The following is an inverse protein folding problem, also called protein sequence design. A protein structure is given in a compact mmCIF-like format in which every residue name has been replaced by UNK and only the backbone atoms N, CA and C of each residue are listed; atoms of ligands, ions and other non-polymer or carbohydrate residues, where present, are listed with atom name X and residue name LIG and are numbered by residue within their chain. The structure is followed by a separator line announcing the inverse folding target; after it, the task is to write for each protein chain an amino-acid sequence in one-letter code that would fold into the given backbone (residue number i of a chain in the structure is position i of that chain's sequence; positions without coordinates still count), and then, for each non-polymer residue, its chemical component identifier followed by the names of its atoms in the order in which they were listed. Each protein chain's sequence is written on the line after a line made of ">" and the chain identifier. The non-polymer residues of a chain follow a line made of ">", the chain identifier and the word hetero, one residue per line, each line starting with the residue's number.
data_IF_687978616293
#
_entry.id   IF_687978616293
#
_cell.length_a   1.000
_cell.length_b   1.000
_cell.length_c   1.000
_cell.angle_alpha   90.00
_cell.angle_beta   90.00
_cell.angle_gamma   90.00
#
_symmetry.space_group_name_H-M   'P 1'
#
loop_
_entity.id
_entity.type
_entity.pdbx_description
1 polymer ?
#
# COMPACT_ATOMS: atom_id res chain seq x y z
N UNK A 1 29.04 -9.98 11.53
CA UNK A 1 27.45 -10.17 10.60
C UNK A 1 26.72 -8.67 10.37
N UNK A 2 26.98 -7.82 10.75
CA UNK A 2 26.80 -6.70 10.84
C UNK A 2 27.76 -5.60 9.41
N UNK A 3 28.65 -6.17 9.23
CA UNK A 3 29.48 -5.43 7.39
C UNK A 3 28.94 -6.35 6.51
N UNK A 4 28.47 -7.09 6.66
CA UNK A 4 28.20 -8.24 5.27
C UNK A 4 26.59 -7.62 4.57
N UNK A 5 25.80 -7.30 5.80
CA UNK A 5 24.51 -6.14 5.48
C UNK A 5 24.60 -4.73 4.47
N UNK A 6 25.57 -4.40 5.01
CA UNK A 6 26.14 -2.97 4.75
C UNK A 6 26.98 -3.04 3.39
N UNK A 7 27.11 -3.71 2.97
CA UNK A 7 27.85 -4.47 1.86
C UNK A 7 26.80 -4.94 0.82
N UNK A 8 25.85 -5.60 0.75
CA UNK A 8 24.77 -6.24 0.39
C UNK A 8 23.71 -5.06 -0.24
N UNK A 9 23.38 -4.02 1.12
CA UNK A 9 22.54 -2.95 0.67
C UNK A 9 23.59 -1.75 -0.21
N UNK A 10 24.66 -1.99 -0.40
CA UNK A 10 25.30 -0.63 -1.01
C UNK A 10 25.56 -1.61 -2.61
N UNK A 11 25.22 -2.74 -3.03
CA UNK A 11 25.21 -3.74 -3.83
C UNK A 11 23.91 -3.13 -4.68
N UNK A 12 22.94 -3.47 -3.65
CA UNK A 12 21.25 -3.01 -4.24
C UNK A 12 21.74 -1.59 -4.64
N UNK A 13 22.04 -0.73 -4.38
CA UNK A 13 21.94 0.40 -4.09
C UNK A 13 22.72 1.26 -5.48
N UNK A 14 23.72 0.43 -5.92
CA UNK A 14 24.58 0.61 -6.92
C UNK A 14 23.90 0.21 -7.97
N UNK A 15 23.03 -1.00 -8.31
CA UNK A 15 22.67 -1.70 -9.60
C UNK A 15 21.02 -1.01 -9.74
N UNK A 16 20.18 -0.13 -8.06
CA UNK A 16 19.27 0.67 -8.64
C UNK A 16 19.71 1.74 -9.58
N UNK A 17 21.31 2.11 -9.05
CA UNK A 17 21.80 4.04 -9.88
C UNK A 17 22.03 3.20 -11.35
N UNK A 18 22.43 2.00 -11.78
CA UNK A 18 23.13 1.87 -12.79
C UNK A 18 22.21 1.37 -13.90
N UNK A 19 21.16 0.81 -13.75
CA UNK A 19 20.26 0.12 -14.66
C UNK A 19 19.50 1.14 -15.51
N UNK A 20 19.47 1.13 -16.09
CA UNK A 20 18.66 1.39 -17.68
C UNK A 20 17.54 0.64 -17.46
N UNK A 21 16.72 1.26 -16.27
CA UNK A 21 15.49 0.00 -15.85
C UNK A 21 14.18 0.10 -16.23
N UNK A 22 13.81 -0.85 -16.52
CA UNK A 22 12.24 -0.97 -16.60
C UNK A 22 11.34 -0.46 -15.87
N UNK A 23 11.96 0.18 -15.04
CA UNK A 23 10.92 0.93 -13.77
C UNK A 23 10.43 1.95 -14.30
N UNK A 24 9.19 2.41 -13.64
CA UNK A 24 8.66 4.00 -13.94
C UNK A 24 9.27 4.68 -13.27
N UNK A 25 9.82 5.84 -13.36
CA UNK A 25 10.38 7.09 -13.03
C UNK A 25 9.51 7.16 -11.81
N UNK A 26 8.45 7.16 -11.44
CA UNK A 26 7.74 7.48 -9.93
C UNK A 26 8.30 6.47 -9.36
N UNK A 27 8.29 4.96 -9.32
CA UNK A 27 8.85 4.31 -8.77
C UNK A 27 10.58 4.48 -8.25
N UNK A 28 11.00 4.79 -9.04
CA UNK A 28 12.48 5.26 -8.82
C UNK A 28 12.42 6.45 -8.18
N UNK A 29 12.39 7.40 -8.15
CA UNK A 29 12.64 8.41 -7.33
C UNK A 29 11.81 7.96 -5.81
N UNK A 30 10.22 7.30 -5.89
CA UNK A 30 10.28 7.19 -4.50
C UNK A 30 11.37 5.91 -3.55
N UNK A 31 11.97 5.38 -4.56
CA UNK A 31 12.80 3.98 -3.79
C UNK A 31 13.88 5.23 -3.54
N UNK A 32 14.21 6.53 -3.76
CA UNK A 32 15.47 7.56 -3.74
C UNK A 32 14.92 7.84 -2.46
N UNK A 33 13.47 8.56 -2.64
CA UNK A 33 12.76 9.57 -1.49
C UNK A 33 13.16 8.46 -0.13
N UNK A 34 12.58 7.44 -0.12
CA UNK A 34 12.87 6.95 1.20
C UNK A 34 13.86 6.68 1.76
N UNK A 35 14.80 6.98 1.01
CA UNK A 35 16.77 6.80 1.36
C UNK A 35 17.21 7.85 1.97
N UNK A 36 16.20 9.38 1.62
CA UNK A 36 16.78 10.69 2.10
C UNK A 36 15.74 11.12 2.85
N UNK A 37 14.40 10.94 2.85
CA UNK A 37 13.50 11.20 3.93
C UNK A 37 13.21 11.26 5.11
N UNK A 38 13.50 12.15 5.82
CA UNK A 38 13.49 12.39 7.39
C UNK A 38 12.38 12.62 7.65
N UNK A 39 11.69 11.99 8.84
CA UNK A 39 10.20 11.95 9.51
C UNK A 39 9.36 13.38 9.33
N UNK A 40 10.44 14.28 9.78
CA UNK A 40 9.50 15.81 9.82
C UNK A 40 9.89 16.64 8.61
N UNK A 41 10.46 15.98 7.67
CA UNK A 41 10.45 16.83 6.10
C UNK A 41 9.73 16.57 5.38
N UNK A 42 8.99 18.08 4.38
CA UNK A 42 8.02 17.76 3.56
C UNK A 42 8.83 17.07 2.30
N UNK A 43 8.05 16.53 2.00
CA UNK A 43 8.29 15.45 0.47
C UNK A 43 8.57 17.06 -0.50
N UNK A 44 7.99 17.98 -0.81
CA UNK A 44 8.35 18.80 -1.81
C UNK A 44 9.35 19.42 -1.49
N UNK A 45 9.52 19.86 -0.37
CA UNK A 45 10.86 20.50 -0.27
C UNK A 45 12.25 19.35 -0.54
N UNK A 46 12.07 18.45 -0.33
CA UNK A 46 13.16 17.34 -0.11
C UNK A 46 13.44 16.65 -1.92
N UNK A 47 12.04 16.70 -2.28
CA UNK A 47 12.02 16.58 -3.68
C UNK A 47 12.96 17.32 -4.75
N UNK A 48 12.16 18.92 -4.47
CA UNK A 48 13.04 20.37 -5.24
C UNK A 48 14.74 20.41 -4.75
N UNK A 49 14.56 20.09 -3.35
CA UNK A 49 16.34 20.07 -2.70
C UNK A 49 17.56 18.85 -3.71
N UNK A 50 16.37 17.91 -3.39
CA UNK A 50 17.47 16.74 -3.45
C UNK A 50 17.79 16.34 -4.43
N UNK A 51 16.70 16.41 -5.85
CA UNK A 51 16.41 16.20 -7.13
C UNK A 51 16.69 17.03 -8.26
N UNK A 52 17.28 16.67 -9.44
CA UNK A 52 17.29 17.68 -10.18
C UNK A 52 17.12 16.79 -11.81
N UNK A 53 15.75 17.21 -12.50
CA UNK A 53 14.96 16.52 -13.19
C UNK A 53 15.20 17.46 -14.62
N UNK A 54 15.56 17.02 -15.66
CA UNK A 54 16.09 17.02 -16.77
C UNK A 54 15.38 16.72 -18.11
N UNK A 55 15.07 17.25 -19.58
CA UNK A 55 14.62 15.95 -20.49
C UNK A 55 15.42 15.38 -21.65
N UNK A 56 15.55 14.52 -21.90
CA UNK A 56 16.54 14.72 -22.91
C UNK A 56 16.33 14.65 -24.22
N UNK A 57 17.42 15.25 -25.08
CA UNK A 57 17.81 15.74 -26.18
C UNK A 57 17.64 14.82 -27.07
N UNK A 58 17.51 13.66 -26.70
CA UNK A 58 17.52 12.37 -27.89
C UNK A 58 16.27 12.22 -28.42
N UNK A 59 16.52 11.88 -30.28
CA UNK A 59 15.25 11.52 -30.60
C UNK A 59 15.09 10.34 -31.20
N UNK A 60 15.99 9.53 -30.52
CA UNK A 60 15.50 8.20 -30.73
C UNK A 60 14.73 7.45 -30.19
N UNK A 61 13.89 6.47 -30.29
CA UNK A 61 12.87 5.78 -29.83
C UNK A 61 13.26 5.19 -28.35
N UNK A 62 12.59 5.56 -27.01
CA UNK A 62 13.39 5.27 -25.73
C UNK A 62 12.89 3.73 -25.06
N UNK A 63 14.22 3.33 -24.75
CA UNK A 63 13.90 2.17 -24.22
C UNK A 63 13.19 2.16 -22.98
N UNK A 64 12.74 3.09 -22.14
CA UNK A 64 12.33 3.32 -20.90
C UNK A 64 12.04 4.93 -20.84
N UNK A 65 11.84 4.73 -19.63
CA UNK A 65 11.36 6.87 -19.28
C UNK A 65 12.21 7.44 -18.90
N UNK A 66 13.67 6.22 -18.38
CA UNK A 66 14.96 7.05 -17.77
C UNK A 66 15.82 7.09 -18.65
N UNK A 67 16.67 8.03 -19.14
CA UNK A 67 17.60 8.14 -19.76
C UNK A 67 19.24 7.81 -19.11
N UNK A 68 19.12 8.77 -17.99
CA UNK A 68 20.21 8.88 -17.26
C UNK A 68 19.88 8.64 -15.88
N UNK A 69 20.82 8.59 -14.63
CA UNK A 69 20.43 8.11 -13.49
C UNK A 69 21.89 8.43 -13.29
N UNK A 70 22.28 9.23 -12.46
CA UNK A 70 23.53 9.65 -11.39
C UNK A 70 23.47 10.45 -10.11
N UNK A 71 24.06 10.29 -9.37
CA UNK A 71 24.66 10.87 -8.39
C UNK A 71 25.49 12.02 -8.19
N UNK A 72 25.29 13.60 -8.40
CA UNK A 72 26.55 14.57 -8.02
C UNK A 72 27.58 14.53 -7.21
N UNK A 73 28.86 14.25 -7.44
CA UNK A 73 29.13 14.07 -5.71
C UNK A 73 29.32 15.67 -5.15
N UNK A 74 29.44 16.09 -5.65
CA UNK A 74 29.81 17.90 -5.52
C UNK A 74 28.40 18.35 -4.59
N UNK A 75 27.74 18.38 -5.46
CA UNK A 75 26.35 18.69 -4.59
C UNK A 75 25.25 18.08 -3.70
N UNK A 76 25.49 16.50 -4.03
CA UNK A 76 25.16 15.14 -3.30
C UNK A 76 23.19 15.01 -4.14
N UNK A 77 23.11 15.82 -4.96
CA UNK A 77 21.42 15.55 -5.95
C UNK A 77 21.94 14.69 -6.51
N UNK A 78 20.36 13.84 -6.60
CA UNK A 78 20.25 12.95 -7.62
C UNK A 78 20.11 13.64 -9.39
N UNK A 79 20.94 13.31 -10.34
CA UNK A 79 19.98 13.68 -11.77
C UNK A 79 19.68 12.74 -12.30
N UNK A 80 18.42 13.39 -12.80
CA UNK A 80 17.44 12.29 -13.67
C UNK A 80 17.05 13.00 -14.99
N UNK A 81 17.40 12.61 -16.29
CA UNK A 81 17.49 12.38 -17.48
C UNK A 81 16.23 11.76 -17.83
N UNK A 82 15.08 12.07 -18.13
CA UNK A 82 13.82 11.66 -18.44
C UNK A 82 13.98 11.61 -20.15
N UNK A 83 13.08 11.00 -21.24
CA UNK A 83 12.49 10.64 -22.22
C UNK A 83 11.28 11.25 -22.20
N UNK A 84 10.21 10.99 -21.25
CA UNK A 84 8.99 11.45 -21.28
C UNK A 84 8.55 12.38 -20.81
N UNK A 85 7.32 13.12 -20.68
CA UNK A 85 6.56 14.53 -20.46
C UNK A 85 6.95 15.69 -20.04
N UNK A 86 8.69 15.47 -20.67
CA UNK A 86 9.58 17.36 -21.08
C UNK A 86 9.05 17.90 -21.77
N UNK A 87 9.67 19.29 -21.90
CA UNK A 87 9.35 20.12 -23.29
C UNK A 87 9.98 19.47 -24.67
N UNK A 88 11.34 18.49 -24.45
CA UNK A 88 12.23 18.59 -25.09
C UNK A 88 12.21 17.16 -25.66
N UNK A 89 12.69 16.04 -26.77
CA UNK A 89 13.08 15.22 -27.03
C UNK A 89 11.76 14.60 -28.09
N UNK A 90 12.03 13.41 -27.92
CA UNK A 90 11.44 12.75 -29.22
C UNK A 90 9.58 12.53 -28.74
N UNK A 91 9.72 12.53 -27.20
CA UNK A 91 8.41 12.47 -27.01
C UNK A 91 8.06 13.98 -26.03
N UNK A 92 8.85 15.30 -26.67
CA UNK A 92 8.65 16.32 -25.45
C UNK A 92 7.12 17.08 -26.56
N UNK A 93 6.72 17.75 -25.51
CA UNK A 93 5.98 18.42 -25.70
C UNK A 93 5.77 19.81 -27.02
N UNK A 94 7.21 20.35 -26.74
CA UNK A 94 7.88 20.95 -28.09
C UNK A 94 7.61 20.20 -28.94
N UNK A 95 7.43 21.37 -30.26
CA UNK A 95 7.29 20.20 -31.84
C UNK A 95 9.05 20.07 -31.74
N UNK A 96 9.30 19.47 -32.45
CA UNK A 96 10.30 18.29 -32.76
C UNK A 96 11.85 19.69 -33.42
N UNK A 97 11.25 20.31 -34.17
CA UNK A 97 12.06 21.81 -34.71
C UNK A 97 12.86 22.61 -33.47
N UNK A 98 12.15 22.39 -32.24
CA UNK A 98 12.97 23.50 -30.66
C UNK A 98 13.96 22.66 -30.81
N UNK A 99 13.79 21.17 -30.58
CA UNK A 99 14.88 19.82 -30.21
C UNK A 99 15.66 19.60 -31.02
N UNK A 100 15.88 19.76 -32.34
CA UNK A 100 16.47 19.65 -33.27
C UNK A 100 17.56 21.42 -33.28
N UNK A 101 16.84 22.37 -33.32
CA UNK A 101 17.37 23.66 -32.63
C UNK A 101 18.87 23.51 -31.56
N UNK A 102 17.98 23.09 -30.28
CA UNK A 102 18.61 22.97 -29.10
C UNK A 102 19.82 21.66 -29.75
N UNK A 103 19.65 20.67 -29.96
CA UNK A 103 21.08 20.15 -30.56
C UNK A 103 21.99 20.62 -31.54
N UNK A 104 21.82 21.38 -31.76
CA UNK A 104 22.86 22.28 -32.79
C UNK A 104 23.36 23.16 -32.13
N UNK A 105 22.85 23.89 -31.27
CA UNK A 105 23.28 24.93 -30.86
C UNK A 105 24.11 23.90 -29.93
N UNK A 106 23.89 22.81 -28.91
CA UNK A 106 24.87 22.12 -28.06
C UNK A 106 25.96 21.42 -28.99
N UNK A 107 26.03 21.18 -30.21
CA UNK A 107 26.54 20.31 -30.54
C UNK A 107 27.79 21.59 -31.39
N UNK A 108 27.37 22.72 -32.39
CA UNK A 108 28.07 23.42 -32.92
C UNK A 108 28.54 24.67 -32.34
N UNK A 109 27.71 25.17 -31.36
CA UNK A 109 27.98 26.12 -30.24
C UNK A 109 28.60 25.98 -29.20
N UNK A 110 28.29 24.74 -28.75
CA UNK A 110 28.61 24.58 -26.93
C UNK A 110 28.15 25.51 -26.45
N UNK A 111 26.93 25.51 -26.67
CA UNK A 111 25.84 26.67 -26.06
C UNK A 111 24.71 25.80 -25.66
N UNK A 112 24.61 25.49 -24.03
CA UNK A 112 23.54 24.99 -23.41
C UNK A 112 22.98 25.86 -23.21
N UNK A 113 22.83 27.18 -22.73
CA UNK A 113 21.82 28.26 -22.13
C UNK A 113 20.60 27.62 -22.71
N UNK A 114 19.50 27.94 -24.16
CA UNK A 114 18.48 27.56 -24.21
C UNK A 114 18.34 26.14 -23.35
N UNK A 115 19.07 25.27 -23.55
CA UNK A 115 18.72 24.07 -22.68
C UNK A 115 18.33 24.07 -21.28
N UNK A 116 19.43 24.75 -20.46
CA UNK A 116 19.18 24.97 -19.27
C UNK A 116 18.04 25.78 -18.99
N UNK A 117 17.61 26.70 -19.44
CA UNK A 117 16.60 27.37 -19.65
C UNK A 117 15.09 26.76 -19.66
N UNK A 118 14.82 25.68 -20.95
CA UNK A 118 13.96 24.81 -20.74
C UNK A 118 13.72 24.07 -19.47
N UNK A 119 15.08 23.72 -18.90
CA UNK A 119 15.15 22.34 -17.98
C UNK A 119 14.55 23.33 -16.40
N UNK A 120 14.60 24.26 -16.38
CA UNK A 120 14.31 24.86 -14.68
C UNK A 120 12.62 24.82 -15.00
N UNK A 121 12.03 24.54 -16.14
CA UNK A 121 10.66 24.34 -16.11
C UNK A 121 10.23 23.00 -16.44
N UNK A 122 11.14 21.86 -16.86
CA UNK A 122 10.91 20.95 -16.67
C UNK A 122 11.14 20.27 -15.60
N UNK A 123 12.09 20.79 -15.11
CA UNK A 123 12.48 20.26 -13.13
C UNK A 123 10.92 20.41 -12.23
N UNK A 124 10.63 21.80 -12.52
CA UNK A 124 9.30 21.90 -11.82
C UNK A 124 7.98 20.88 -12.14
N UNK A 125 8.04 20.88 -13.49
CA UNK A 125 6.77 20.19 -14.02
C UNK A 125 6.87 18.47 -13.15
N UNK A 126 8.22 18.27 -13.95
CA UNK A 126 8.43 16.61 -12.82
C UNK A 126 8.07 16.22 -11.45
N UNK A 127 8.62 17.51 -10.58
CA UNK A 127 8.20 17.67 -9.25
C UNK A 127 6.58 17.74 -9.00
N UNK A 128 5.87 18.31 -9.50
CA UNK A 128 4.49 18.64 -9.48
C UNK A 128 4.18 17.34 -10.29
N UNK A 129 4.46 16.45 -11.32
CA UNK A 129 3.67 15.01 -11.86
C UNK A 129 4.25 14.31 -10.91
N UNK A 130 5.13 14.31 -10.00
CA UNK A 130 5.71 13.15 -8.95
C UNK A 130 4.50 13.13 -7.37
N UNK A 131 4.57 14.37 -7.04
CA UNK A 131 3.63 14.83 -5.85
C UNK A 131 2.14 14.81 -6.55
N UNK A 132 1.25 14.70 -7.52
CA UNK A 132 0.08 14.46 -8.09
C UNK A 132 0.06 12.93 -7.83
N UNK A 133 1.19 12.09 -8.52
CA UNK A 133 1.26 11.12 -8.98
C UNK A 133 1.03 10.17 -7.48
N UNK A 134 1.86 10.69 -6.21
CA UNK A 134 1.65 10.35 -4.78
C UNK A 134 0.67 10.61 -4.23
N UNK A 135 -0.33 11.29 -4.34
CA UNK A 135 -1.66 12.12 -3.97
C UNK A 135 -2.24 10.64 -4.04
N UNK A 136 -2.08 10.10 -5.71
CA UNK A 136 -2.96 9.20 -6.24
C UNK A 136 -2.98 7.83 -5.94
N UNK A 137 -1.33 7.38 -5.16
CA UNK A 137 -0.89 6.44 -5.07
C UNK A 137 -1.43 6.35 -2.79
N UNK A 138 -1.71 5.31 -2.77
CA UNK A 138 -1.83 4.71 -1.46
C UNK A 138 -0.89 4.51 -1.06
N UNK A 139 0.23 3.70 -1.85
CA UNK A 139 1.61 2.84 -1.44
C UNK A 139 2.54 3.77 -1.51
N UNK A 140 2.54 5.42 -2.00
CA UNK A 140 3.08 6.44 -2.27
C UNK A 140 3.51 6.98 -0.85
N UNK A 141 3.06 6.82 0.23
CA UNK A 141 2.71 7.75 1.61
C UNK A 141 3.06 6.91 2.48
N UNK A 142 4.36 6.37 2.90
CA UNK A 142 4.77 5.19 3.75
C UNK A 142 5.23 5.83 4.84
N UNK A 143 5.39 7.27 5.00
CA UNK A 143 6.25 7.73 6.15
C UNK A 143 5.32 8.73 6.56
N UNK A 144 4.04 8.67 5.88
CA UNK A 144 2.87 9.91 6.75
C UNK A 144 1.32 8.35 7.34
N UNK A 145 1.96 7.35 7.59
CA UNK A 145 1.24 6.36 8.35
C UNK A 145 0.01 6.82 9.41
N UNK A 146 0.44 7.89 10.33
CA UNK A 146 -0.69 8.09 11.02
C UNK A 146 -1.66 9.06 10.58
N UNK A 147 -0.80 9.93 9.33
CA UNK A 147 -2.04 10.90 9.09
C UNK A 147 -2.32 11.06 7.60
N UNK A 148 -2.61 10.38 6.57
CA UNK A 148 -3.06 9.89 5.72
C UNK A 148 -4.54 10.11 5.39
N UNK A 149 -4.85 11.12 5.15
CA UNK A 149 -6.60 11.53 4.76
C UNK A 149 -7.83 10.04 4.03
N UNK A 150 -6.43 9.56 3.22
CA UNK A 150 -7.31 8.16 2.22
C UNK A 150 -7.40 7.27 2.89
N UNK A 151 -6.02 7.01 4.08
CA UNK A 151 -6.25 5.76 5.52
C UNK A 151 -7.33 6.16 6.20
N UNK A 152 -8.10 7.17 6.96
CA UNK A 152 -8.74 7.55 7.19
C UNK A 152 -9.95 7.67 7.02
N UNK A 153 -10.02 8.09 5.71
CA UNK A 153 -11.28 7.35 4.31
C UNK A 153 -11.16 6.11 4.66
N UNK A 154 -10.92 5.63 4.80
CA UNK A 154 -11.05 4.07 3.95
C UNK A 154 -11.51 3.29 5.84
N UNK A 155 -10.51 3.59 6.42
CA UNK A 155 -10.77 3.01 8.50
C UNK A 155 -12.27 3.56 8.39
N UNK A 156 -12.71 5.22 7.69
CA UNK A 156 -14.31 4.72 8.03
C UNK A 156 -14.58 4.34 7.45
N UNK A 157 -15.15 4.53 6.30
CA UNK A 157 -15.93 3.86 5.31
C UNK A 157 -15.80 2.02 6.39
N UNK A 158 -15.09 1.47 6.70
CA UNK A 158 -15.19 0.35 7.21
C UNK A 158 -15.75 -0.01 9.07
N UNK A 159 -16.01 1.29 8.88
CA UNK A 159 -16.91 1.56 10.36
C UNK A 159 -16.03 1.54 11.14
N UNK A 160 -14.07 1.30 10.84
CA UNK A 160 -13.28 1.07 12.08
C UNK A 160 -12.89 2.40 12.83
N UNK A 161 -12.20 2.89 13.38
CA UNK A 161 -12.01 4.12 14.55
C UNK A 161 -10.62 4.07 13.85
N UNK A 162 -9.65 4.78 13.96
CA UNK A 162 -8.06 4.93 13.61
C UNK A 162 -7.65 4.58 14.46
N UNK A 163 -7.64 4.87 15.57
CA UNK A 163 -6.90 4.50 17.13
C UNK A 163 -7.29 3.10 17.33
N UNK A 164 -7.90 2.49 16.63
CA UNK A 164 -8.27 1.05 17.28
C UNK A 164 -7.10 -0.10 16.28
N UNK A 165 -6.50 0.37 15.06
CA UNK A 165 -6.18 -0.75 13.77
C UNK A 165 -5.04 -0.24 13.21
N UNK A 166 -3.85 -0.87 13.95
CA UNK A 166 -2.24 -1.31 12.60
C UNK A 166 -2.53 -0.68 11.34
N UNK A 167 -1.88 0.16 10.63
CA UNK A 167 -1.96 0.26 9.20
C UNK A 167 -2.07 -1.58 8.23
N UNK A 168 -1.82 -2.37 8.80
CA UNK A 168 -2.34 -3.87 8.38
C UNK A 168 -3.94 -4.05 8.05
N UNK A 169 -4.55 -3.48 9.13
CA UNK A 169 -6.06 -3.44 8.98
C UNK A 169 -6.30 -2.27 8.15
N UNK A 170 -5.86 -1.89 7.04
CA UNK A 170 -6.16 -1.46 6.09
C UNK A 170 -6.74 -2.03 4.52
N UNK A 171 -5.59 -3.08 4.71
CA UNK A 171 -6.05 -4.31 3.62
C UNK A 171 -7.06 -5.25 3.54
N UNK A 172 -7.77 -5.02 4.83
CA UNK A 172 -9.09 -6.55 5.58
C UNK A 172 -9.82 -4.80 5.27
N UNK A 173 -10.15 -3.37 5.31
CA UNK A 173 -11.07 -2.69 5.42
C UNK A 173 -12.75 -2.91 4.31
N UNK A 174 -12.29 -4.05 3.36
CA UNK A 174 -13.61 -4.58 2.63
C UNK A 174 -14.02 -5.53 3.57
N UNK A 175 -13.99 -6.17 4.10
CA UNK A 175 -14.47 -7.35 5.21
C UNK A 175 -15.56 -7.02 5.97
N UNK A 176 -14.64 -5.44 6.76
CA UNK A 176 -15.66 -4.75 7.82
C UNK A 176 -16.49 -3.67 6.85
N UNK A 177 -16.43 -3.47 5.99
CA UNK A 177 -17.40 -2.50 5.35
C UNK A 177 -18.87 -2.80 5.30
N UNK A 178 -19.11 -4.17 4.95
CA UNK A 178 -20.62 -4.47 4.59
C UNK A 178 -21.39 -4.55 6.10
N UNK A 179 -22.38 -4.25 6.20
CA UNK A 179 -23.08 -4.16 7.31
C UNK A 179 -23.52 -5.55 7.90
N UNK A 180 -23.78 -6.31 7.41
CA UNK A 180 -24.28 -7.44 7.30
C UNK A 180 -22.84 -8.54 7.19
N UNK A 181 -22.48 -9.14 8.60
CA UNK A 181 -21.08 -9.83 8.65
C UNK A 181 -21.95 -11.56 8.50
N UNK A 182 -21.22 -12.12 7.21
CA UNK A 182 -21.29 -13.09 6.53
C UNK A 182 -20.56 -14.40 7.25
N UNK A 183 -20.74 -15.41 7.33
CA UNK A 183 -19.85 -16.41 7.71
C UNK A 183 -18.41 -16.62 6.63
N UNK A 184 -19.21 -16.46 5.09
CA UNK A 184 -18.26 -16.48 3.90
C UNK A 184 -17.10 -15.31 3.70
N UNK A 185 -17.68 -14.33 4.60
CA UNK A 185 -16.51 -13.10 4.50
C UNK A 185 -15.94 -13.36 5.89
N UNK A 186 -16.23 -14.17 7.11
CA UNK A 186 -15.18 -14.04 7.52
C UNK A 186 -14.22 -15.50 7.46
N UNK A 187 -14.79 -16.61 7.08
CA UNK A 187 -14.07 -17.52 6.27
C UNK A 187 -12.85 -16.99 5.50
N UNK A 188 -12.96 -16.25 4.26
CA UNK A 188 -11.96 -14.87 3.57
C UNK A 188 -11.20 -14.54 4.17
N UNK A 189 -11.74 -14.00 5.97
CA UNK A 189 -10.85 -12.80 6.31
C UNK A 189 -9.75 -14.25 6.71
N UNK A 190 -10.36 -14.95 7.43
CA UNK A 190 -9.53 -15.66 8.49
C UNK A 190 -8.21 -16.60 7.40
N UNK A 191 -8.73 -16.84 6.39
CA UNK A 191 -7.90 -17.79 5.40
C UNK A 191 -6.56 -16.46 4.61
N UNK A 192 -7.34 -15.12 4.54
CA UNK A 192 -6.57 -14.07 4.31
C UNK A 192 -5.76 -13.82 5.09
N UNK A 193 -5.58 -13.97 6.03
CA UNK A 193 -4.53 -13.70 7.26
C UNK A 193 -3.63 -14.57 8.00
N UNK A 194 -4.26 -15.26 8.09
CA UNK A 194 -3.18 -17.06 8.48
C UNK A 194 -2.49 -17.50 7.08
N UNK A 195 -3.29 -17.21 6.23
CA UNK A 195 -3.02 -18.11 4.62
C UNK A 195 -2.74 -19.38 4.86
N UNK A 196 -3.72 -19.77 5.46
CA UNK A 196 -4.26 -21.16 5.95
C UNK A 196 -5.73 -21.40 4.87
N UNK A 197 -6.29 -22.51 4.75
CA UNK A 197 -7.69 -23.03 4.43
C UNK A 197 -8.35 -23.17 5.36
N UNK A 198 -9.96 -22.28 5.41
CA UNK A 198 -10.39 -22.00 6.77
C UNK A 198 -11.15 -22.24 5.89
N UNK A 199 -12.37 -23.00 6.83
CA UNK A 199 -14.12 -23.62 6.75
C UNK A 199 -14.69 -23.58 7.75
N UNK A 200 -15.75 -22.91 7.51
CA UNK A 200 -16.85 -22.54 8.52
C UNK A 200 -17.95 -23.41 8.37
N UNK A 201 -18.03 -24.46 9.66
CA UNK A 201 -19.46 -24.96 9.76
C UNK A 201 -20.56 -24.62 10.61
N UNK A 202 -21.67 -23.76 9.88
CA UNK A 202 -22.66 -23.45 10.99
C UNK A 202 -23.84 -24.23 11.43
N UNK A 203 -24.50 -23.51 12.25
CA UNK A 203 -25.67 -24.45 12.65
C UNK A 203 -25.14 -25.72 13.72
N UNK A 204 -24.15 -25.19 14.62
CA UNK A 204 -23.62 -26.11 15.24
C UNK A 204 -24.36 -26.17 16.72
N UNK A 205 -25.49 -27.23 16.91
CA UNK A 205 -26.10 -27.27 17.85
C UNK A 205 -25.24 -27.28 19.29
N UNK A 206 -26.11 -26.65 20.21
CA UNK A 206 -25.37 -26.75 21.39
C UNK A 206 -26.65 -26.70 22.43
N UNK A 207 -26.07 -27.01 23.55
CA UNK A 207 -26.97 -26.78 25.32
C UNK A 207 -27.06 -25.55 25.74
N UNK A 208 -27.86 -24.32 25.90
CA UNK A 208 -28.12 -23.45 26.60
C UNK A 208 -28.78 -23.31 27.83
N UNK A 209 -28.37 -23.12 28.59
CA UNK A 209 -29.53 -22.34 29.47
C UNK A 209 -30.22 -21.69 29.51
N UNK A 210 -31.53 -22.36 29.85
CA UNK A 210 -32.61 -21.49 30.00
C UNK A 210 -32.60 -20.53 30.67
N UNK A 211 -33.26 -19.29 30.62
CA UNK A 211 -33.66 -17.92 32.15
C UNK A 211 -34.60 -18.55 32.52
N UNK A 212 -34.61 -18.31 34.05
CA UNK A 212 -35.58 -18.87 34.92
C UNK A 212 -37.01 -18.39 34.52
N UNK A 213 -36.93 -16.88 33.70
CA UNK A 213 -38.45 -16.34 33.12
C UNK A 213 -39.05 -17.23 32.17
N UNK A 214 -38.24 -18.29 31.35
CA UNK A 214 -38.54 -18.92 30.04
C UNK A 214 -39.02 -20.66 30.53
N UNK A 215 -39.08 -20.76 32.05
CA UNK A 215 -38.58 -22.04 32.72
C UNK A 215 -40.69 -22.22 33.29
N UNK A 216 -40.96 -23.29 32.60
CA UNK A 216 -42.30 -23.78 32.59
C UNK A 216 -42.52 -24.50 34.50
N UNK A 217 -42.86 -23.42 35.20
CA UNK A 217 -43.50 -23.96 36.29
C UNK A 217 -44.59 -24.04 36.89
N UNK A 218 -44.73 -25.52 37.49
CA UNK A 218 -46.06 -26.10 37.84
C UNK A 218 -46.98 -25.02 38.50
N UNK A 219 -47.98 -24.38 38.36
CA UNK A 219 -48.84 -23.79 38.79
C UNK A 219 -48.97 -22.39 38.03
N UNK A 220 -48.23 -21.91 37.38
CA UNK A 220 -48.82 -20.68 36.63
C UNK A 220 -49.71 -20.82 35.31
N UNK A 221 -50.75 -20.23 35.32
CA UNK A 221 -51.46 -20.47 34.43
C UNK A 221 -51.44 -19.60 32.97
N UNK A 222 -50.15 -18.98 32.52
CA UNK A 222 -49.86 -18.28 31.46
C UNK A 222 -49.10 -19.17 30.36
N UNK A 223 -48.94 -20.27 30.42
CA UNK A 223 -49.03 -21.51 29.24
C UNK A 223 -49.56 -22.14 28.29
N UNK A 224 -49.31 -21.29 26.94
CA UNK A 224 -50.08 -21.61 25.98
C UNK A 224 -49.53 -22.31 24.99
N UNK A 225 -50.12 -24.11 24.61
CA UNK A 225 -49.14 -24.23 23.59
C UNK A 225 -49.41 -23.40 22.47
N UNK A 226 -47.32 -23.37 21.99
CA UNK A 226 -47.08 -22.85 20.52
C UNK A 226 -46.53 -21.61 21.35
N UNK A 227 -46.66 -20.73 22.30
CA UNK A 227 -46.10 -19.89 22.81
C UNK A 227 -45.75 -20.29 24.58
N UNK A 228 -45.27 -21.24 24.74
CA UNK A 228 -45.29 -21.42 25.85
C UNK A 228 -43.44 -21.90 26.74
N UNK A 229 -43.58 -21.79 27.79
CA UNK A 229 -42.28 -21.87 28.43
C UNK A 229 -41.94 -23.35 28.04
N UNK A 230 -40.34 -23.22 27.76
CA UNK A 230 -39.31 -24.59 28.11
C UNK A 230 -39.43 -25.74 28.96
N UNK A 231 -39.85 -26.78 28.97
CA UNK A 231 -40.01 -28.02 29.96
C UNK A 231 -38.11 -27.92 30.41
N UNK A 232 -38.01 -27.73 31.41
CA UNK A 232 -36.63 -28.24 32.39
C UNK A 232 -35.75 -26.74 31.76
N UNK A 233 -34.31 -26.88 32.75
CA UNK A 233 -33.66 -25.81 32.54
C UNK A 233 -32.33 -25.66 31.47
N UNK A 234 -32.66 -26.70 30.42
CA UNK A 234 -31.65 -26.28 29.00
C UNK A 234 -32.29 -26.81 27.84
N UNK A 235 -32.01 -26.05 27.04
CA UNK A 235 -32.71 -26.27 25.34
C UNK A 235 -31.34 -26.39 24.59
N UNK A 236 -32.20 -26.61 23.35
CA UNK A 236 -30.93 -27.27 22.94
C UNK A 236 -31.38 -26.14 21.13
N UNK A 237 -29.51 -25.42 20.91
CA UNK A 237 -29.94 -24.07 20.33
C UNK A 237 -29.08 -24.18 18.97
N UNK A 238 -29.49 -23.91 18.09
CA UNK A 238 -28.71 -24.27 16.68
C UNK A 238 -27.95 -23.41 15.95
N UNK A 239 -28.61 -21.89 16.05
CA UNK A 239 -28.12 -21.04 15.69
C UNK A 239 -27.46 -20.08 16.46
N UNK A 240 -26.79 -20.43 17.87
CA UNK A 240 -25.64 -20.10 18.69
C UNK A 240 -24.13 -20.16 18.14
N UNK A 241 -24.40 -20.99 17.67
CA UNK A 241 -22.38 -21.42 17.31
C UNK A 241 -22.38 -21.98 16.02
N UNK A 242 -21.30 -21.55 15.46
CA UNK A 242 -20.37 -22.09 14.22
C UNK A 242 -18.85 -23.10 14.59
N UNK A 243 -18.67 -23.79 13.98
CA UNK A 243 -17.35 -24.38 14.12
C UNK A 243 -16.40 -23.83 12.91
N UNK A 244 -15.22 -23.50 13.23
CA UNK A 244 -14.10 -22.74 12.04
C UNK A 244 -12.91 -23.74 12.72
N UNK A 245 -12.96 -24.51 11.39
CA UNK A 245 -11.98 -26.27 10.87
C UNK A 245 -10.53 -25.20 10.47
N UNK A 246 -9.78 -24.95 10.97
CA UNK A 246 -8.32 -24.73 10.21
C UNK A 246 -7.48 -26.04 9.80
N UNK A 247 -7.12 -25.86 8.10
CA UNK A 247 -6.26 -26.46 8.07
C UNK A 247 -6.74 -27.49 6.39
N UNK A 248 -5.88 -28.41 6.30
CA UNK A 248 -4.32 -28.78 6.40
C UNK A 248 -3.57 -28.27 7.02
N UNK A 249 -3.14 -28.13 7.92
CA UNK A 249 -1.76 -27.24 8.55
C UNK A 249 -0.60 -27.96 9.46
N UNK A 250 0.78 -27.79 8.66
CA UNK A 250 1.64 -28.18 9.02
C UNK A 250 2.32 -28.37 10.25
N UNK A 251 2.50 -29.61 11.36
CA UNK A 251 2.83 -29.73 12.65
C UNK A 251 3.24 -28.35 13.52
N UNK A 252 3.94 -27.35 12.52
CA UNK A 252 4.76 -26.13 13.55
C UNK A 252 3.85 -24.99 13.02
N UNK A 253 3.08 -25.41 12.55
CA UNK A 253 1.97 -24.35 12.19
C UNK A 253 1.17 -24.30 12.85
N UNK A 254 0.56 -25.41 13.41
CA UNK A 254 -0.19 -26.21 14.48
C UNK A 254 -0.16 -25.57 15.46
N UNK A 255 1.32 -25.53 16.44
CA UNK A 255 1.67 -25.10 17.70
C UNK A 255 1.65 -23.75 17.76
N UNK A 256 1.37 -22.35 16.87
CA UNK A 256 1.15 -21.24 17.00
C UNK A 256 -0.04 -21.13 17.28
N UNK A 257 -1.42 -21.83 16.88
CA UNK A 257 -2.53 -22.04 17.58
C UNK A 257 -3.10 -22.60 18.97
N UNK A 258 -1.89 -23.46 19.27
CA UNK A 258 -2.38 -23.51 20.59
C UNK A 258 -3.09 -22.86 21.87
N UNK A 259 -3.79 -23.01 22.70
CA UNK A 259 -3.59 -21.64 23.67
C UNK A 259 -2.80 -21.56 24.26
N UNK A 260 -2.15 -20.21 25.25
CA UNK A 260 -0.65 -19.39 25.76
C UNK A 260 0.14 -19.48 25.25
N UNK A 261 0.16 -19.30 23.96
CA UNK A 261 0.92 -18.51 22.60
C UNK A 261 0.81 -17.18 22.01
N UNK A 262 1.50 -16.44 22.51
CA UNK A 262 0.63 -14.81 21.86
C UNK A 262 1.47 -14.78 19.96
N UNK A 263 0.14 -14.74 19.23
CA UNK A 263 0.36 -14.39 17.83
C UNK A 263 0.85 -13.16 17.54
#
# INVERSE_FOLDING_TARGET
>A
HSSCMADESRKVNMAVINSRSKFSFFNKVRVLLKKILKPDERIDDVVDEHFRFTSSLSLDAPDGQIDELYQDGKDGKYHLTLFDNGLTGAAGVLPVAYTEWLIERKLRYNDNAPKAFMDMFDHRMYCLSYLAWQKMHLSGDENRRDNNVLNNVLLSLGGISPQTISVTGLAYTAFYSPSVRSLAGLEQLLSSVYQISVSINPFRGTFENTEPNEQGVLGHCQYTLGEGPVIGNVRWVVDSHFDVVLGPVDYKKSQEFMPGKDF
#
